data_IF_633930562173
#
_entry.id   IF_633930562173
#
_cell.length_a   1.000
_cell.length_b   1.000
_cell.length_c   1.000
_cell.angle_alpha   90.00
_cell.angle_beta   90.00
_cell.angle_gamma   90.00
#
_symmetry.space_group_name_H-M   'P 1'
#
loop_
_entity.id
_entity.type
_entity.pdbx_description
1 polymer ?
#
# COMPACT_ATOMS: atom_id res chain seq x y z
N UNK A 1 2.51 17.79 24.30
CA UNK A 1 4.21 18.03 24.06
C UNK A 1 4.74 17.08 24.32
N UNK A 2 5.47 16.31 23.84
CA UNK A 2 6.91 15.33 24.41
C UNK A 2 7.91 16.53 24.93
N UNK A 3 7.97 15.69 26.42
CA UNK A 3 9.42 16.01 27.43
C UNK A 3 10.20 16.63 26.87
N UNK A 4 10.91 16.05 25.97
CA UNK A 4 12.02 16.90 25.24
C UNK A 4 12.21 18.01 24.73
N UNK A 5 10.93 17.99 23.36
CA UNK A 5 10.72 19.25 22.91
C UNK A 5 10.37 20.47 24.08
N UNK A 6 9.64 20.30 24.75
CA UNK A 6 8.52 21.02 25.89
C UNK A 6 10.03 21.70 26.65
N UNK A 7 11.45 21.03 26.91
CA UNK A 7 12.20 21.32 28.00
C UNK A 7 13.41 21.94 26.39
N UNK A 8 13.18 22.14 25.45
CA UNK A 8 14.01 22.43 24.61
C UNK A 8 15.59 21.79 24.67
N UNK A 9 15.27 20.23 25.27
CA UNK A 9 16.43 19.09 25.00
C UNK A 9 16.96 18.77 23.62
N UNK A 10 16.36 19.38 22.74
CA UNK A 10 16.47 18.63 21.25
C UNK A 10 16.68 19.39 20.33
N UNK A 11 17.22 19.46 18.87
CA UNK A 11 17.14 20.38 17.95
C UNK A 11 15.85 20.29 17.01
N UNK A 12 15.62 19.03 16.63
CA UNK A 12 14.27 18.55 16.05
C UNK A 12 14.04 17.38 15.95
N UNK A 13 13.25 16.88 15.40
CA UNK A 13 12.39 15.31 15.97
C UNK A 13 11.75 15.08 14.10
N UNK A 14 11.80 13.58 14.22
CA UNK A 14 11.24 12.53 13.32
C UNK A 14 10.23 11.97 14.18
N UNK A 15 9.25 12.08 13.27
CA UNK A 15 7.79 11.47 13.63
C UNK A 15 7.42 10.33 12.74
N UNK A 16 7.28 9.28 13.70
CA UNK A 16 7.27 8.16 12.39
C UNK A 16 5.81 7.17 13.43
N UNK A 17 4.88 6.87 12.38
CA UNK A 17 4.04 6.17 12.87
C UNK A 17 2.40 7.15 12.79
N UNK A 18 1.17 6.53 13.06
CA UNK A 18 0.16 7.01 12.78
C UNK A 18 -0.49 7.90 14.33
N UNK A 19 -0.86 9.31 14.31
CA UNK A 19 -0.92 10.15 15.21
C UNK A 19 -2.56 10.71 14.89
N UNK A 20 -2.94 11.26 15.98
CA UNK A 20 -4.40 12.28 16.10
C UNK A 20 -3.63 13.55 15.06
N UNK A 21 -4.53 14.20 14.15
CA UNK A 21 -4.57 15.54 13.73
C UNK A 21 -4.46 16.29 14.49
N UNK A 22 -4.77 16.67 15.86
CA UNK A 22 -4.38 17.58 16.68
C UNK A 22 -2.76 17.35 17.55
N UNK A 23 -2.44 15.93 17.60
CA UNK A 23 -1.24 15.70 17.92
C UNK A 23 0.42 16.60 16.81
N UNK A 24 -0.63 16.12 15.38
CA UNK A 24 0.48 16.56 14.63
C UNK A 24 0.69 18.38 14.49
N UNK A 25 -0.95 18.74 14.65
CA UNK A 25 -0.78 20.05 14.94
C UNK A 25 0.03 20.58 16.21
N UNK A 26 -0.16 19.96 17.08
CA UNK A 26 1.11 20.79 18.53
C UNK A 26 1.99 20.78 18.60
N UNK A 27 2.85 19.92 17.68
CA UNK A 27 4.04 19.61 16.95
C UNK A 27 4.62 20.63 15.78
N UNK A 28 3.81 20.99 14.98
CA UNK A 28 3.81 22.02 14.24
C UNK A 28 4.17 22.97 14.85
N UNK A 29 3.55 23.42 16.20
CA UNK A 29 3.70 24.85 17.11
C UNK A 29 4.90 24.93 17.74
N UNK A 30 5.69 23.47 17.56
CA UNK A 30 6.62 23.27 18.76
C UNK A 30 8.06 24.06 18.19
N UNK A 31 8.72 24.42 19.36
CA UNK A 31 10.02 25.31 19.11
C UNK A 31 10.69 25.10 18.12
N UNK A 32 10.70 23.06 17.75
CA UNK A 32 12.15 22.85 17.10
C UNK A 32 11.34 22.40 15.89
N UNK A 33 12.25 22.15 14.61
CA UNK A 33 11.44 21.50 13.54
C UNK A 33 11.08 19.80 13.61
N UNK A 34 9.91 19.14 12.82
CA UNK A 34 9.50 18.19 13.22
C UNK A 34 9.73 17.69 11.45
N UNK A 35 9.97 16.43 11.37
CA UNK A 35 9.60 16.02 10.09
C UNK A 35 8.69 15.02 9.94
N UNK A 36 7.66 14.43 9.05
CA UNK A 36 7.04 13.16 9.35
C UNK A 36 7.26 12.13 8.28
N UNK A 37 7.77 10.80 8.46
CA UNK A 37 8.35 10.12 8.35
C UNK A 37 7.21 8.50 7.84
N UNK A 38 7.08 8.21 7.04
CA UNK A 38 6.73 7.23 6.31
C UNK A 38 4.57 7.34 6.32
N UNK A 39 4.09 8.84 6.81
CA UNK A 39 2.99 9.43 6.74
C UNK A 39 3.13 10.95 6.04
N UNK A 40 2.01 11.23 5.50
CA UNK A 40 1.73 12.11 5.03
C UNK A 40 0.03 12.99 5.28
N UNK A 41 0.10 14.40 5.24
CA UNK A 41 -1.20 15.26 6.27
C UNK A 41 -1.16 16.16 5.70
N UNK A 42 -1.87 16.51 4.55
CA UNK A 42 -2.22 17.68 3.93
C UNK A 42 -2.97 18.58 4.37
N UNK A 43 -2.88 18.85 5.60
CA UNK A 43 -2.93 19.88 6.49
C UNK A 43 -2.05 20.90 7.31
N UNK A 44 -0.79 19.90 7.18
CA UNK A 44 0.43 20.40 7.82
C UNK A 44 1.37 21.35 7.14
N UNK A 45 1.86 22.27 7.98
CA UNK A 45 2.97 22.66 7.13
C UNK A 45 4.16 21.84 7.27
N UNK A 46 5.07 21.19 7.24
CA UNK A 46 5.73 19.96 7.56
C UNK A 46 6.31 19.35 6.76
N UNK A 47 7.71 19.10 6.59
CA UNK A 47 8.41 18.03 5.56
C UNK A 47 7.89 16.26 5.94
N UNK A 48 7.92 15.98 4.69
CA UNK A 48 7.84 15.02 4.65
C UNK A 48 8.72 13.58 4.06
N UNK A 49 8.73 12.68 4.04
CA UNK A 49 9.28 11.57 2.88
C UNK A 49 8.09 10.32 3.43
N UNK A 50 7.95 9.87 2.48
CA UNK A 50 6.94 8.56 2.34
C UNK A 50 7.58 7.87 0.83
N UNK A 51 6.79 6.29 1.50
CA UNK A 51 7.18 5.76 0.18
C UNK A 51 6.31 5.83 -0.70
N UNK A 52 6.67 5.24 -2.03
CA UNK A 52 6.03 5.72 -3.29
C UNK A 52 4.90 4.75 -3.37
N UNK A 53 3.61 4.39 -2.52
CA UNK A 53 2.57 3.35 -2.31
C UNK A 53 1.50 3.84 -3.21
N UNK A 54 1.40 4.50 -4.20
CA UNK A 54 0.33 4.64 -5.40
C UNK A 54 1.15 4.00 -6.42
N UNK A 55 2.62 4.48 -6.74
CA UNK A 55 3.15 3.43 -7.80
C UNK A 55 3.54 2.08 -8.13
N UNK A 56 3.09 1.94 -6.41
CA UNK A 56 4.05 1.16 -5.98
C UNK A 56 2.79 -0.43 -6.00
N UNK A 57 1.93 0.18 -5.35
CA UNK A 57 0.52 -0.67 -5.60
C UNK A 57 0.10 -0.63 -6.91
N UNK A 58 0.47 0.47 -8.04
CA UNK A 58 -0.10 -0.05 -9.43
C UNK A 58 0.73 -0.81 -9.89
N UNK A 59 2.18 -0.76 -9.83
CA UNK A 59 2.61 -2.12 -10.45
C UNK A 59 2.83 -3.14 -10.17
N UNK A 60 2.47 -3.59 -8.87
CA UNK A 60 1.70 -4.86 -8.16
C UNK A 60 0.35 -5.02 -8.55
N UNK A 61 -0.48 -4.20 -9.22
CA UNK A 61 -1.90 -4.71 -9.41
C UNK A 61 -1.27 -4.96 -10.82
N UNK A 62 -0.64 -4.37 -11.61
CA UNK A 62 -0.22 -4.66 -13.44
C UNK A 62 0.52 -6.16 -13.39
N UNK A 63 0.97 -6.28 -12.37
CA UNK A 63 1.88 -7.73 -12.49
C UNK A 63 0.66 -8.41 -12.44
N UNK A 64 -0.43 -8.47 -11.35
CA UNK A 64 -1.50 -9.55 -11.54
C UNK A 64 -2.48 -9.33 -12.56
N UNK A 65 -2.84 -8.39 -13.14
CA UNK A 65 -3.42 -7.77 -15.22
C UNK A 65 -2.48 -8.60 -15.31
N UNK A 66 -1.28 -8.55 -15.96
CA UNK A 66 0.04 -9.09 -16.90
C UNK A 66 -0.63 -10.95 -16.81
N UNK A 67 -0.59 -11.17 -15.21
CA UNK A 67 -0.62 -12.51 -14.93
C UNK A 67 -2.11 -12.90 -15.40
N UNK A 68 -3.16 -12.21 -15.88
CA UNK A 68 -4.18 -13.03 -16.08
C UNK A 68 -5.28 -12.74 -15.63
N UNK A 69 -5.16 -12.01 -14.08
CA UNK A 69 -5.89 -11.88 -13.19
C UNK A 69 -7.07 -10.75 -13.50
N UNK A 70 -8.32 -11.35 -13.23
CA UNK A 70 -9.36 -10.11 -13.83
C UNK A 70 -10.22 -9.49 -12.27
N UNK A 71 -10.32 -10.40 -11.63
CA UNK A 71 -11.27 -10.79 -10.64
C UNK A 71 -9.90 -10.34 -9.02
N UNK A 72 -9.59 -9.04 -9.27
CA UNK A 72 -9.25 -9.06 -8.01
C UNK A 72 -9.52 -8.16 -7.02
N UNK A 73 -9.07 -8.28 -5.81
CA UNK A 73 -10.02 -7.67 -4.69
C UNK A 73 -8.41 -6.80 -4.02
N UNK A 74 -8.67 -5.50 -3.44
CA UNK A 74 -8.15 -4.94 -2.48
C UNK A 74 -7.73 -5.20 -0.97
N UNK A 75 -7.02 -5.60 -0.24
CA UNK A 75 -7.02 -5.56 1.01
C UNK A 75 -6.53 -4.46 2.26
N UNK A 76 -7.04 -3.91 2.74
CA UNK A 76 -6.66 -2.69 3.44
C UNK A 76 -7.55 -1.85 3.67
N UNK A 77 -8.00 -1.18 5.05
CA UNK A 77 -8.80 -0.44 5.57
C UNK A 77 -8.06 1.25 5.22
N UNK A 78 -8.68 1.58 3.99
CA UNK A 78 -8.50 2.72 2.94
C UNK A 78 -8.70 3.89 4.09
N UNK A 79 -9.17 4.49 5.60
CA UNK A 79 -9.40 5.60 5.60
C UNK A 79 -8.19 5.40 7.27
N UNK A 80 -7.40 4.14 6.95
CA UNK A 80 -6.62 4.66 8.64
C UNK A 80 -5.39 5.02 7.95
N UNK A 81 -4.67 5.09 7.09
CA UNK A 81 -3.84 6.09 6.81
C UNK A 81 -3.48 6.43 5.26
N UNK A 82 -2.88 7.38 5.29
CA UNK A 82 -2.76 8.38 3.78
C UNK A 82 -1.90 6.74 3.32
N UNK A 83 -0.76 6.44 3.80
CA UNK A 83 -0.22 5.42 2.66
C UNK A 83 -0.94 4.07 1.80
N UNK A 84 -2.13 4.14 2.72
CA UNK A 84 -3.22 2.62 2.59
C UNK A 84 -3.86 2.84 1.28
N UNK A 85 -4.21 4.04 1.50
CA UNK A 85 -5.33 5.31 0.78
C UNK A 85 -4.18 4.91 -0.75
N UNK A 86 -3.46 5.86 -0.60
CA UNK A 86 -2.00 6.08 -1.97
C UNK A 86 -2.23 4.30 -2.32
N UNK A 87 -1.45 3.02 -1.88
CA UNK A 87 -1.88 2.16 -2.30
C UNK A 87 -3.28 1.58 -2.85
N UNK A 88 -4.29 1.91 -1.91
CA UNK A 88 -5.53 1.57 -2.96
C UNK A 88 -5.44 2.79 -4.37
N UNK A 89 -5.69 3.73 -4.33
CA UNK A 89 -5.36 4.75 -6.02
C UNK A 89 -4.51 4.34 -6.53
N UNK A 90 -3.22 3.35 -6.22
CA UNK A 90 -2.96 2.86 -7.65
C UNK A 90 -3.45 1.63 -8.02
N UNK A 91 -4.40 0.67 -7.23
CA UNK A 91 -4.33 -0.22 -7.38
C UNK A 91 -6.13 -0.39 -8.28
N UNK A 92 -6.48 0.83 -7.95
CA UNK A 92 -7.93 1.35 -8.89
C UNK A 92 -7.15 1.85 -10.47
N UNK A 93 -6.37 2.37 -10.34
CA UNK A 93 -5.53 3.18 -11.52
C UNK A 93 -5.39 2.31 -12.73
N UNK A 94 -4.96 0.67 -11.75
CA UNK A 94 -4.49 -0.33 -12.35
C UNK A 94 -5.47 -1.06 -13.57
N UNK A 95 -6.35 -1.01 -12.31
CA UNK A 95 -8.05 -2.02 -12.57
C UNK A 95 -8.85 -1.23 -13.97
N UNK A 96 -8.86 0.29 -13.49
CA UNK A 96 -9.57 1.46 -14.20
C UNK A 96 -8.96 0.66 -15.74
N UNK A 97 -7.34 1.20 -15.69
CA UNK A 97 -6.57 0.92 -17.26
C UNK A 97 -6.80 -0.08 -17.97
N UNK A 98 -7.45 -1.03 -17.19
CA UNK A 98 -7.76 -2.69 -17.76
C UNK A 98 -9.24 -2.56 -18.12
N UNK A 99 -9.86 -1.84 -18.06
CA UNK A 99 -11.47 -1.50 -17.97
C UNK A 99 -12.08 -2.04 -17.00
N UNK A 100 -11.56 -2.72 -16.22
CA UNK A 100 -12.15 -2.68 -14.99
C UNK A 100 -12.52 -1.66 -13.56
N UNK A 101 -13.88 -1.99 -13.72
CA UNK A 101 -14.54 -0.42 -12.06
C UNK A 101 -14.14 -1.35 -11.08
N UNK A 102 -13.46 -0.79 -10.16
CA UNK A 102 -13.37 -1.14 -8.84
C UNK A 102 -14.87 -0.75 -7.92
N UNK A 103 -15.16 -1.66 -7.50
CA UNK A 103 -16.62 -1.56 -6.63
C UNK A 103 -16.33 -1.51 -4.62
N UNK A 104 -17.10 -1.13 -3.82
CA UNK A 104 -17.12 -1.41 -2.61
C UNK A 104 -16.45 -3.21 -2.07
N UNK A 105 -17.34 -3.58 -3.13
CA UNK A 105 -17.61 -5.21 -3.08
C UNK A 105 -16.08 -5.97 -3.09
N UNK A 106 -14.99 -5.09 -3.91
CA UNK A 106 -13.42 -5.45 -4.12
C UNK A 106 -12.48 -4.94 -3.21
N UNK A 107 -13.36 -4.67 -1.89
CA UNK A 107 -12.25 -3.93 -1.22
C UNK A 107 -12.56 -4.19 0.55
N UNK A 108 -11.28 -5.31 0.72
CA UNK A 108 -11.51 -5.55 2.36
C UNK A 108 -10.88 -4.85 3.48
N UNK A 109 -11.88 -4.27 4.07
CA UNK A 109 -10.89 -3.72 5.66
C UNK A 109 -10.06 -5.03 6.06
N UNK A 110 -8.52 -4.19 6.42
CA UNK A 110 -7.88 -5.36 7.22
C UNK A 110 -8.01 -5.02 8.68
N UNK A 111 -8.41 -4.48 9.44
CA UNK A 111 -8.22 -3.86 10.59
C UNK A 111 -9.60 -3.52 11.48
N UNK A 112 -9.50 -3.98 12.45
CA UNK A 112 -10.61 -4.31 13.45
C UNK A 112 -10.61 -2.56 14.14
N UNK A 113 -11.85 -2.13 15.21
CA UNK A 113 -12.14 -0.51 15.49
C UNK A 113 -10.71 -0.72 16.42
N UNK A 114 -9.75 -1.94 17.03
CA UNK A 114 -8.59 -1.39 18.03
C UNK A 114 -7.39 -1.26 16.89
N UNK A 115 -6.81 -1.39 15.62
CA UNK A 115 -6.33 -0.95 14.85
C UNK A 115 -5.50 -2.33 14.56
N UNK A 116 -6.19 -3.70 15.06
CA UNK A 116 -5.67 -5.12 14.96
C UNK A 116 -5.96 -5.21 13.06
N UNK A 117 -5.20 -6.43 12.92
CA UNK A 117 -5.21 -7.00 11.40
C UNK A 117 -6.55 -7.83 12.27
N UNK A 118 -7.58 -7.93 11.20
CA UNK A 118 -8.43 -8.72 11.00
C UNK A 118 -9.22 -8.74 10.14
N UNK A 119 -9.02 -9.77 9.23
CA UNK A 119 -9.69 -10.13 8.26
C UNK A 119 -11.15 -10.95 7.69
N UNK A 120 -12.38 -10.73 7.46
CA UNK A 120 -13.25 -11.42 7.64
C UNK A 120 -13.45 -11.74 5.75
N UNK A 121 -13.25 -13.11 5.46
CA UNK A 121 -13.43 -13.60 4.02
C UNK A 121 -15.27 -13.28 3.85
N UNK A 122 -16.13 -13.78 4.75
CA UNK A 122 -17.55 -13.60 4.76
C UNK A 122 -17.77 -12.41 3.86
N UNK A 123 -17.46 -11.47 3.58
CA UNK A 123 -17.69 -9.92 3.05
C UNK A 123 -17.63 -9.87 1.63
N UNK A 124 -16.69 -11.07 1.61
CA UNK A 124 -16.85 -11.40 -0.28
C UNK A 124 -18.05 -11.70 -0.84
N UNK A 125 -18.80 -11.23 -2.16
CA UNK A 125 -19.74 -12.01 -2.16
C UNK A 125 -19.27 -12.90 -3.24
N UNK A 126 -18.37 -12.93 -4.08
CA UNK A 126 -17.53 -13.75 -4.95
C UNK A 126 -15.99 -13.93 -4.28
N UNK A 127 -15.42 -15.20 -4.23
CA UNK A 127 -14.11 -15.35 -4.13
C UNK A 127 -13.36 -14.65 -5.43
N UNK A 128 -11.96 -13.69 -5.06
CA UNK A 128 -11.28 -13.05 -6.24
C UNK A 128 -10.50 -14.17 -6.76
N UNK A 129 -9.96 -14.10 -7.75
CA UNK A 129 -8.49 -15.05 -8.29
C UNK A 129 -7.37 -14.19 -7.88
N UNK A 130 -7.22 -13.03 -7.58
CA UNK A 130 -5.91 -12.75 -6.64
C UNK A 130 -6.45 -11.36 -5.99
N UNK A 131 -5.74 -11.05 -4.37
CA UNK A 131 -5.86 -10.27 -3.73
C UNK A 131 -4.21 -9.23 -3.62
N UNK A 132 -4.48 -7.92 -3.82
CA UNK A 132 -3.50 -6.86 -3.51
C UNK A 132 -3.52 -6.24 -2.30
N UNK A 133 -3.16 -6.65 -1.00
CA UNK A 133 -2.99 -6.51 -0.27
C UNK A 133 -2.15 -5.38 0.67
N UNK A 134 -2.44 -4.49 1.29
CA UNK A 134 -1.95 -3.40 1.67
C UNK A 134 -0.33 -3.13 2.42
N UNK A 135 -0.10 -4.17 2.65
CA UNK A 135 1.17 -4.70 3.36
C UNK A 135 1.30 -6.55 3.73
N UNK A 136 2.64 -6.62 3.70
CA UNK A 136 3.13 -8.25 3.92
C UNK A 136 2.22 -9.07 4.98
N UNK A 137 2.11 -8.33 6.19
CA UNK A 137 1.40 -8.65 7.42
C UNK A 137 0.44 -8.93 6.99
N UNK A 138 -0.54 -8.36 6.41
CA UNK A 138 -1.79 -8.30 6.15
C UNK A 138 -1.94 -9.27 4.58
N UNK A 139 -1.22 -9.54 3.81
CA UNK A 139 -0.83 -10.96 3.00
C UNK A 139 -0.49 -11.90 3.71
N UNK A 140 0.33 -11.76 4.73
CA UNK A 140 0.70 -13.32 5.35
C UNK A 140 -0.14 -13.95 5.64
N UNK A 141 -1.09 -12.91 6.74
CA UNK A 141 -2.27 -13.17 7.27
C UNK A 141 -3.59 -13.73 6.44
N UNK A 142 -3.83 -13.06 5.47
CA UNK A 142 -4.83 -13.21 4.60
C UNK A 142 -4.38 -15.09 3.62
N UNK A 143 -3.44 -15.44 3.53
CA UNK A 143 -2.47 -16.41 2.88
C UNK A 143 -3.41 -17.94 4.05
N UNK A 144 -2.66 -17.69 5.63
CA UNK A 144 -2.83 -18.24 6.37
C UNK A 144 -4.88 -18.47 6.40
N UNK A 145 -5.48 -17.76 6.04
CA UNK A 145 -6.92 -17.83 6.56
C UNK A 145 -7.29 -18.23 5.11
N UNK A 146 -6.78 -18.27 3.66
CA UNK A 146 -6.92 -18.89 2.97
C UNK A 146 -6.84 -20.25 2.45
N UNK A 147 -5.40 -20.75 3.26
CA UNK A 147 -5.56 -22.26 3.48
C UNK A 147 -6.12 -22.71 4.48
N UNK A 148 -6.73 -22.25 5.28
CA UNK A 148 -7.59 -22.60 6.50
C UNK A 148 -8.75 -23.34 6.07
N UNK A 149 -9.17 -21.93 4.78
CA UNK A 149 -10.83 -21.88 3.80
C UNK A 149 -10.55 -23.16 3.06
N UNK A 150 -8.96 -23.73 2.71
CA UNK A 150 -9.62 -24.89 1.79
C UNK A 150 -8.46 -24.55 0.28
N UNK A 151 -8.15 -23.11 0.27
CA UNK A 151 -7.47 -22.96 -1.20
C UNK A 151 -5.70 -22.71 -0.99
N UNK A 152 -5.38 -22.85 -2.02
CA UNK A 152 -3.96 -23.49 -2.53
C UNK A 152 -3.77 -22.29 -2.82
N UNK A 153 -2.52 -21.95 -2.48
CA UNK A 153 -1.90 -20.25 -2.89
C UNK A 153 -0.21 -20.54 -3.68
N UNK A 154 -0.44 -20.42 -4.94
CA UNK A 154 -1.05 -19.96 -5.83
C UNK A 154 -1.96 -20.12 -7.00
N UNK A 155 -1.75 -21.56 -6.49
CA UNK A 155 -2.71 -22.80 -7.66
C UNK A 155 -4.53 -22.50 -7.72
N UNK A 156 -4.87 -21.74 -6.62
CA UNK A 156 -6.43 -21.15 -6.54
C UNK A 156 -6.44 -19.77 -6.69
N UNK A 157 -5.54 -18.79 -5.73
CA UNK A 157 -5.42 -18.10 -5.56
C UNK A 157 -4.27 -17.12 -5.41
N UNK A 158 -4.23 -16.01 -6.35
CA UNK A 158 -2.81 -15.59 -6.26
C UNK A 158 -2.86 -14.42 -4.68
N UNK A 159 -1.88 -13.92 -4.18
CA UNK A 159 -1.86 -13.05 -3.27
C UNK A 159 -0.22 -11.79 -3.63
N UNK A 160 -0.61 -10.77 -3.59
CA UNK A 160 0.72 -9.77 -3.35
C UNK A 160 0.72 -8.50 -2.41
N UNK A 161 1.80 -8.55 -1.97
CA UNK A 161 1.78 -7.89 -0.68
C UNK A 161 2.19 -6.36 -0.73
N UNK A 162 3.45 -5.80 0.28
CA UNK A 162 3.94 -4.39 -0.01
C UNK A 162 4.97 -4.27 1.45
N UNK A 163 6.05 -3.57 1.12
CA UNK A 163 6.91 -2.99 2.03
C UNK A 163 8.56 -3.81 2.41
N UNK A 164 8.29 -5.13 1.51
CA UNK A 164 9.41 -6.31 1.80
C UNK A 164 9.99 -6.45 3.20
N UNK A 165 8.90 -6.78 3.72
CA UNK A 165 9.46 -6.84 5.22
C UNK A 165 8.95 -8.15 5.72
N UNK A 166 9.70 -9.24 6.80
CA UNK A 166 10.12 -10.52 7.00
C UNK A 166 8.43 -11.54 6.61
N UNK A 167 7.61 -10.95 6.79
CA UNK A 167 6.30 -12.06 6.74
C UNK A 167 6.43 -12.25 5.07
N UNK A 168 7.16 -11.46 3.87
CA UNK A 168 7.00 -11.82 2.79
C UNK A 168 7.96 -13.10 2.59
N UNK A 169 8.77 -13.11 3.33
CA UNK A 169 9.90 -14.39 3.27
C UNK A 169 9.02 -15.34 4.46
N UNK A 170 8.87 -15.66 5.10
CA UNK A 170 8.07 -16.00 6.50
C UNK A 170 6.94 -16.63 6.07
N UNK A 171 6.37 -16.65 4.42
CA UNK A 171 5.10 -16.86 4.02
C UNK A 171 5.33 -18.15 3.59
N UNK A 172 4.26 -19.26 3.28
CA UNK A 172 4.32 -20.16 2.61
C UNK A 172 3.22 -20.11 1.57
N UNK A 173 3.13 -20.09 0.58
CA UNK A 173 4.32 -19.48 -0.13
C UNK A 173 4.93 -18.54 0.09
N UNK A 174 6.29 -17.75 -0.14
CA UNK A 174 6.77 -16.78 -0.47
C UNK A 174 6.21 -15.42 -1.20
N UNK A 175 5.77 -14.45 -0.26
CA UNK A 175 5.03 -13.76 -0.95
C UNK A 175 5.83 -12.48 -1.99
N UNK A 176 5.04 -11.97 -3.26
CA UNK A 176 5.72 -11.62 -4.43
C UNK A 176 5.12 -9.89 -3.68
N UNK A 177 6.11 -9.03 -3.82
CA UNK A 177 5.95 -8.01 -2.99
C UNK A 177 6.22 -6.52 -3.39
N UNK A 178 6.48 -5.21 -3.02
CA UNK A 178 6.56 -3.79 -3.46
C UNK A 178 7.75 -3.62 -2.46
N UNK A 179 9.46 -4.05 -2.40
CA UNK A 179 10.07 -3.25 -1.37
C UNK A 179 10.24 -2.29 -1.04
N UNK A 180 10.29 -1.59 -0.04
CA UNK A 180 10.43 -0.12 0.16
C UNK A 180 12.16 0.25 0.49
N UNK A 181 12.23 1.29 -0.30
CA UNK A 181 14.28 1.28 0.15
C UNK A 181 13.85 2.42 1.69
N UNK A 182 13.64 1.64 2.90
CA UNK A 182 13.76 2.00 4.20
C UNK A 182 14.90 2.86 4.36
N UNK A 183 15.98 2.41 3.58
CA UNK A 183 17.34 3.14 3.77
C UNK A 183 17.68 4.43 3.09
N UNK A 184 17.28 4.21 2.05
CA UNK A 184 17.02 5.66 1.30
C UNK A 184 15.75 6.54 1.87
N UNK A 185 14.79 6.50 2.35
CA UNK A 185 14.14 7.01 3.02
C UNK A 185 14.66 7.70 4.75
N UNK A 186 15.42 7.01 4.83
CA UNK A 186 15.73 6.98 6.33
C UNK A 186 16.40 8.46 6.36
N UNK A 187 17.85 8.16 5.27
CA UNK A 187 18.97 9.27 4.53
C UNK A 187 18.13 10.43 4.31
N UNK A 188 16.88 10.54 3.61
CA UNK A 188 16.36 11.49 2.85
C UNK A 188 16.04 11.95 3.90
N UNK A 189 14.86 11.76 4.98
CA UNK A 189 14.42 12.58 6.11
C UNK A 189 15.79 12.90 7.15
N UNK A 190 16.56 12.61 7.49
CA UNK A 190 17.72 12.97 8.36
C UNK A 190 18.23 13.92 7.82
N UNK A 191 18.38 13.73 6.52
CA UNK A 191 19.15 15.09 5.73
C UNK A 191 18.28 16.30 5.51
N UNK A 192 17.19 15.95 5.13
CA UNK A 192 15.82 17.06 5.13
C UNK A 192 15.69 17.47 6.82
N UNK A 193 15.62 17.09 7.68
CA UNK A 193 15.32 17.85 8.97
C UNK A 193 16.76 18.54 9.86
N UNK A 194 18.13 17.65 8.93
CA UNK A 194 19.23 18.55 9.28
C UNK A 194 18.84 20.08 8.66
N UNK A 195 18.84 20.15 7.30
CA UNK A 195 18.87 21.03 6.33
C UNK A 195 17.85 22.30 7.05
N UNK A 196 16.40 21.72 7.49
CA UNK A 196 15.80 22.69 7.99
C UNK A 196 16.19 22.93 9.56
N UNK A 197 16.90 22.51 10.12
CA UNK A 197 17.48 23.05 11.56
C UNK A 197 18.41 24.11 11.40
N UNK A 198 18.95 24.14 9.86
CA UNK A 198 20.17 25.12 9.55
C UNK A 198 19.90 25.85 9.00
N UNK A 199 18.61 25.86 8.35
CA UNK A 199 17.74 27.00 7.66
C UNK A 199 16.44 27.01 7.54
N UNK A 200 15.25 27.42 9.01
CA UNK A 200 14.34 26.90 8.70
C UNK A 200 13.24 27.76 7.94
N UNK A 201 13.85 28.90 7.12
CA UNK A 201 13.15 29.45 5.63
C UNK A 201 13.35 28.68 4.77
N UNK A 202 13.56 27.54 4.43
CA UNK A 202 14.04 26.80 3.47
C UNK A 202 12.45 26.45 2.77
N UNK A 203 11.64 26.58 1.74
CA UNK A 203 10.84 25.50 1.23
C UNK A 203 10.60 24.15 1.89
N UNK A 204 8.76 23.99 2.36
CA UNK A 204 8.68 22.88 2.86
C UNK A 204 9.08 21.69 1.78
N UNK A 205 9.47 20.17 1.67
CA UNK A 205 9.27 19.43 1.06
C UNK A 205 8.61 18.57 1.74
N UNK A 206 7.68 17.66 -0.22
CA UNK A 206 7.43 16.22 0.33
C UNK A 206 8.10 15.50 -0.60
N UNK A 207 8.92 14.40 0.20
CA UNK A 207 9.84 13.51 -0.90
C UNK A 207 9.37 12.52 -0.54
N UNK A 208 9.27 11.64 -2.06
CA UNK A 208 8.53 10.55 -2.79
C UNK A 208 10.01 9.53 -2.80
N UNK A 209 9.69 8.44 -1.81
CA UNK A 209 11.06 7.32 -2.30
C UNK A 209 10.32 5.95 -3.03
N UNK A 210 10.94 5.99 -4.12
CA UNK A 210 10.19 4.78 -5.31
C UNK A 210 10.81 3.37 -4.27
N UNK A 211 10.69 2.38 -4.47
CA UNK A 211 11.23 1.55 -3.89
C UNK A 211 11.29 0.05 -5.57
N UNK A 212 11.17 -1.18 -5.16
CA UNK A 212 11.05 -2.32 -6.12
C UNK A 212 10.48 -3.29 -6.53
N UNK A 213 9.74 -3.88 -7.21
CA UNK A 213 9.28 -4.99 -7.18
C UNK A 213 10.09 -6.59 -6.65
N UNK A 214 9.63 -6.90 -5.78
CA UNK A 214 10.08 -8.36 -5.74
C UNK A 214 9.40 -9.73 -6.10
N UNK A 215 9.52 -10.30 -6.80
CA UNK A 215 8.96 -11.28 -7.55
C UNK A 215 8.94 -12.72 -6.69
N UNK A 216 8.28 -13.32 -6.20
CA UNK A 216 8.63 -14.37 -5.21
C UNK A 216 7.24 -15.56 -5.86
N UNK A 217 7.04 -16.53 -5.06
CA UNK A 217 6.32 -17.72 -5.33
C UNK A 217 4.75 -17.75 -5.32
N UNK A 218 3.93 -15.98 -4.66
CA UNK A 218 2.62 -16.33 -3.98
C UNK A 218 1.70 -16.23 -5.33
N UNK A 219 2.22 -16.12 -6.79
CA UNK A 219 1.41 -15.49 -7.99
C UNK A 219 1.28 -16.47 -9.05
N UNK A 220 0.30 -16.78 -9.48
CA UNK A 220 0.95 -17.71 -10.91
C UNK A 220 0.18 -17.14 -11.68
N UNK A 221 -0.02 -17.55 -13.58
CA UNK A 221 -0.32 -17.02 -14.47
C UNK A 221 -1.65 -18.22 -14.93
N UNK A 222 -2.53 -16.99 -15.35
CA UNK A 222 -3.73 -17.75 -15.50
C UNK A 222 -3.41 -17.82 -17.21
N UNK A 223 -4.14 -18.70 -17.94
CA UNK A 223 -4.41 -18.57 -19.41
C UNK A 223 -4.98 -17.51 -20.02
N UNK A 224 -4.66 -16.36 -20.89
CA UNK A 224 -5.10 -15.46 -21.13
C UNK A 224 -7.09 -15.60 -22.16
N UNK A 225 -7.98 -15.26 -21.54
CA UNK A 225 -8.92 -15.42 -22.00
C UNK A 225 -8.72 -14.91 -23.49
N UNK A 226 -8.84 -15.91 -24.33
CA UNK A 226 -9.29 -15.53 -26.11
C UNK A 226 -9.96 -14.09 -25.75
N UNK A 227 -9.53 -13.55 -27.09
CA UNK A 227 -10.76 -12.52 -27.39
C UNK A 227 -11.56 -12.95 -28.38
N UNK A 228 -13.04 -12.80 -27.28
CA UNK A 228 -14.16 -13.16 -28.34
C UNK A 228 -14.11 -12.91 -29.83
N UNK A 229 -14.21 -14.52 -30.24
CA UNK A 229 -14.39 -14.08 -31.74
C UNK A 229 -15.27 -13.02 -32.26
N UNK A 230 -15.01 -11.83 -33.00
CA UNK A 230 -16.40 -11.83 -33.57
C UNK A 230 -17.22 -11.83 -34.51
N UNK A 231 -17.94 -12.71 -34.30
CA UNK A 231 -18.85 -13.92 -35.46
C UNK A 231 -19.23 -12.18 -36.40
N UNK A 232 -18.59 -12.00 -37.32
CA UNK A 232 -19.65 -11.32 -38.14
C UNK A 232 -20.58 -12.18 -39.13
N UNK A 233 -21.67 -11.59 -38.20
CA UNK A 233 -22.55 -12.29 -38.83
C UNK A 233 -22.96 -11.33 -40.36
N UNK A 234 -22.29 -12.26 -41.22
CA UNK A 234 -22.50 -11.81 -42.78
C UNK A 234 -24.14 -12.20 -42.61
N UNK A 235 -25.12 -11.00 -42.93
CA UNK A 235 -26.57 -10.86 -43.33
C UNK A 235 -26.49 -11.41 -45.08
N UNK A 236 -26.60 -12.26 -45.62
CA UNK A 236 -26.57 -12.24 -46.83
C UNK A 236 -28.24 -11.77 -47.06
N UNK A 237 -28.19 -10.79 -48.29
CA UNK A 237 -29.25 -10.06 -49.16
C UNK A 237 -29.99 -11.05 -50.00
N UNK A 238 -30.69 -11.43 -49.68
CA UNK A 238 -32.10 -12.16 -51.15
C UNK A 238 -32.72 -11.01 -51.24
#
# INVERSE_FOLDING_TARGET
>A
MPRLIAENRIQGCIVIGKFSLSYYKMLEQASVPCLVLDAFQAELQQDSVISDGYYGMYLMTKHLLQAGHREIAFVGSIEETSSILDRYYGYCRAMREAGILVTEKQVLPDRDAEGKIAISLEKLSKMPTAFACNCDSTAYILISLLQKAGFSIPNDISVVGFDDFIFAELSNPPITTYAVDINLMSKKGVRQLLARIKNPAIPIRHIVVSGTMIHRKSVRNLPLAEPASLTSKEGNPA
#
